data_IF_447759028863
#
_entry.id   IF_447759028863
#
_cell.length_a   1.000
_cell.length_b   1.000
_cell.length_c   1.000
_cell.angle_alpha   90.00
_cell.angle_beta   90.00
_cell.angle_gamma   90.00
#
_symmetry.space_group_name_H-M   'P 1'
#
loop_
_entity.id
_entity.type
_entity.pdbx_description
1 polymer ?
#
# COMPACT_ATOMS: atom_id res chain seq x y z
N UNK A 1 47.64 36.53 -14.90
CA UNK A 1 48.39 35.38 -15.08
C UNK A 1 47.98 33.98 -14.28
N UNK A 2 47.27 32.94 -14.75
CA UNK A 2 46.88 31.63 -14.36
C UNK A 2 46.25 30.98 -15.40
N UNK A 3 47.26 30.78 -16.36
CA UNK A 3 46.34 29.67 -17.33
C UNK A 3 47.45 28.04 -16.98
N UNK A 4 46.66 26.82 -16.89
CA UNK A 4 47.34 25.84 -16.46
C UNK A 4 46.97 24.58 -15.67
N UNK A 5 45.64 24.42 -15.65
CA UNK A 5 45.30 23.39 -15.01
C UNK A 5 43.79 22.60 -15.57
N UNK A 6 44.21 21.89 -17.03
CA UNK A 6 42.97 21.31 -17.57
C UNK A 6 43.46 20.26 -18.71
N UNK A 7 45.01 19.78 -18.81
CA UNK A 7 45.26 18.17 -19.22
C UNK A 7 45.66 17.39 -19.10
N UNK A 8 45.25 17.20 -17.47
CA UNK A 8 45.81 16.01 -16.75
C UNK A 8 44.30 14.97 -16.66
N UNK A 9 43.31 15.55 -16.55
CA UNK A 9 41.92 14.59 -16.69
C UNK A 9 41.56 13.80 -17.54
N UNK A 10 41.55 13.83 -19.27
CA UNK A 10 41.49 13.58 -20.04
C UNK A 10 42.22 12.02 -20.19
N UNK A 11 43.00 11.96 -19.89
CA UNK A 11 43.72 10.46 -20.55
C UNK A 11 43.66 9.43 -19.47
N UNK A 12 43.25 9.27 -18.24
CA UNK A 12 42.65 8.26 -17.57
C UNK A 12 41.16 7.52 -17.70
N UNK A 13 40.40 8.30 -18.54
CA UNK A 13 39.64 7.53 -18.80
C UNK A 13 39.44 6.84 -19.81
N UNK A 14 39.99 6.40 -20.71
CA UNK A 14 40.33 5.95 -22.05
C UNK A 14 40.82 4.83 -22.28
N UNK A 15 41.42 4.06 -20.46
CA UNK A 15 42.09 2.59 -20.53
C UNK A 15 41.55 1.35 -19.87
N UNK A 16 40.23 2.44 -19.28
CA UNK A 16 39.25 1.60 -18.75
C UNK A 16 37.99 0.93 -19.06
N UNK A 17 37.83 1.27 -20.67
CA UNK A 17 36.68 1.12 -21.50
C UNK A 17 37.47 -0.31 -22.20
N UNK A 18 38.74 -0.40 -22.72
CA UNK A 18 39.42 -1.25 -23.68
C UNK A 18 39.56 -2.86 -23.25
N UNK A 19 39.01 -3.21 -21.71
CA UNK A 19 39.73 -4.09 -20.80
C UNK A 19 38.30 -5.00 -20.26
N UNK A 20 37.20 -4.71 -21.08
CA UNK A 20 35.73 -5.09 -20.62
C UNK A 20 35.38 -6.45 -22.00
N UNK A 21 35.98 -5.76 -23.32
CA UNK A 21 35.45 -6.88 -24.25
C UNK A 21 36.03 -8.17 -24.71
N UNK A 22 37.08 -8.72 -23.67
CA UNK A 22 37.45 -9.95 -23.97
C UNK A 22 37.09 -10.93 -23.37
N UNK A 23 36.16 -10.90 -22.72
CA UNK A 23 35.77 -12.44 -21.79
C UNK A 23 34.49 -13.07 -22.74
N UNK A 24 34.11 -12.89 -23.07
CA UNK A 24 32.74 -13.00 -23.77
C UNK A 24 32.28 -14.00 -24.82
N UNK A 25 33.61 -15.01 -24.99
CA UNK A 25 33.46 -16.27 -26.13
C UNK A 25 33.88 -17.51 -25.68
N UNK A 26 32.94 -18.00 -24.64
CA UNK A 26 33.52 -19.48 -24.13
C UNK A 26 32.57 -20.13 -23.20
N UNK A 27 31.60 -20.95 -23.74
CA UNK A 27 30.66 -21.52 -23.33
C UNK A 27 29.34 -21.63 -23.65
N UNK A 28 29.13 -22.35 -25.17
CA UNK A 28 27.92 -22.69 -25.48
C UNK A 28 28.41 -24.84 -25.62
N UNK A 29 28.03 -24.90 -24.09
CA UNK A 29 27.70 -26.90 -23.83
C UNK A 29 25.93 -27.13 -24.00
N UNK A 30 25.58 -27.67 -24.23
CA UNK A 30 24.24 -28.36 -24.53
C UNK A 30 24.33 -29.30 -23.46
N UNK A 31 23.09 -29.66 -22.34
CA UNK A 31 22.54 -30.33 -21.97
C UNK A 31 21.52 -30.47 -21.27
N UNK A 32 20.65 -31.09 -21.86
CA UNK A 32 19.26 -31.33 -21.84
C UNK A 32 19.31 -32.29 -20.53
N UNK A 33 18.88 -31.59 -19.63
CA UNK A 33 18.05 -32.15 -18.33
C UNK A 33 16.76 -32.18 -17.77
N UNK A 34 15.67 -33.25 -17.98
CA UNK A 34 14.24 -33.20 -17.49
C UNK A 34 13.86 -33.07 -16.32
N UNK A 35 13.18 -31.76 -15.80
CA UNK A 35 12.58 -32.23 -14.31
C UNK A 35 12.88 -31.38 -12.74
N UNK A 36 12.03 -30.38 -12.68
CA UNK A 36 12.28 -30.09 -11.08
C UNK A 36 11.49 -28.82 -11.14
N UNK A 37 10.01 -29.27 -10.84
CA UNK A 37 9.03 -28.01 -10.33
C UNK A 37 10.02 -27.54 -9.38
N UNK A 38 10.08 -26.60 -9.05
CA UNK A 38 10.58 -25.04 -8.09
C UNK A 38 9.81 -24.12 -7.65
N UNK A 39 9.02 -24.24 -6.95
CA UNK A 39 7.72 -23.02 -6.95
C UNK A 39 8.71 -21.59 -6.68
N UNK A 40 8.61 -20.74 -7.98
CA UNK A 40 9.01 -19.69 -7.94
C UNK A 40 7.77 -18.79 -7.05
N UNK A 41 8.41 -17.82 -6.05
CA UNK A 41 7.95 -17.27 -5.60
C UNK A 41 7.25 -16.00 -6.00
N UNK A 42 6.15 -16.01 -6.36
CA UNK A 42 5.80 -14.60 -7.60
C UNK A 42 5.81 -13.86 -6.58
N UNK A 43 5.59 -12.15 -6.77
CA UNK A 43 5.34 -11.34 -5.71
C UNK A 43 3.68 -11.83 -5.51
N UNK A 44 3.61 -12.02 -4.25
CA UNK A 44 2.43 -12.19 -3.30
C UNK A 44 1.61 -10.88 -3.90
N UNK A 45 0.28 -11.66 -4.60
CA UNK A 45 -0.84 -10.50 -5.04
C UNK A 45 -1.62 -10.51 -3.99
N UNK A 46 -1.94 -9.31 -3.16
CA UNK A 46 -2.61 -8.37 -2.60
C UNK A 46 -3.86 -9.65 -2.34
N UNK A 47 -4.81 -9.62 -1.24
CA UNK A 47 -6.04 -10.29 -1.66
C UNK A 47 -6.99 -9.07 -2.21
N UNK A 48 -7.53 -9.31 -3.34
CA UNK A 48 -8.14 -8.95 -3.43
C UNK A 48 -9.49 -8.66 -2.41
N UNK A 49 -9.96 -7.30 -2.27
CA UNK A 49 -10.97 -7.14 -0.99
C UNK A 49 -12.22 -8.43 -2.07
N UNK A 50 -12.76 -8.55 -0.72
CA UNK A 50 -14.12 -9.69 -0.99
C UNK A 50 -14.85 -9.24 -1.77
N UNK A 51 -15.61 -9.48 -3.00
CA UNK A 51 -16.37 -8.83 -3.78
C UNK A 51 -17.40 -8.79 -3.12
N UNK A 52 -18.32 -7.83 -2.72
CA UNK A 52 -19.56 -7.33 -1.68
C UNK A 52 -20.17 -6.53 -3.06
N UNK A 53 -21.35 -7.85 -3.69
CA UNK A 53 -22.16 -7.32 -4.85
C UNK A 53 -23.07 -5.98 -4.31
N UNK A 54 -22.45 -4.79 -4.59
CA UNK A 54 -23.66 -3.67 -4.50
C UNK A 54 -22.69 -2.55 -5.66
N UNK A 55 -22.98 -1.31 -5.73
CA UNK A 55 -21.95 -0.72 -7.08
C UNK A 55 -20.90 -0.79 -6.25
N UNK A 56 -19.60 -0.57 -6.70
CA UNK A 56 -18.62 -0.50 -6.08
C UNK A 56 -18.27 0.74 -5.48
N UNK A 57 -18.04 0.76 -3.97
CA UNK A 57 -17.87 2.31 -3.27
C UNK A 57 -16.92 2.85 -3.89
N UNK A 58 -16.76 3.84 -3.75
CA UNK A 58 -15.69 4.70 -3.95
C UNK A 58 -14.78 4.82 -3.14
N UNK A 59 -14.85 4.86 -2.09
CA UNK A 59 -13.79 4.58 -0.76
C UNK A 59 -13.96 3.76 0.08
N UNK A 60 -13.33 2.67 0.84
CA UNK A 60 -13.34 1.57 1.88
C UNK A 60 -12.29 2.79 2.70
N UNK A 61 -13.21 1.95 3.73
CA UNK A 61 -12.83 2.98 4.99
C UNK A 61 -12.20 1.68 5.68
N UNK A 62 -10.96 0.99 6.20
CA UNK A 62 -10.15 -0.02 6.81
C UNK A 62 -9.89 0.05 7.91
N UNK A 63 -10.75 0.12 9.56
CA UNK A 63 -10.22 -0.17 10.99
C UNK A 63 -9.81 -1.28 11.18
N UNK A 64 -8.19 -0.94 11.62
CA UNK A 64 -7.59 -2.12 12.36
C UNK A 64 -7.62 -1.97 13.89
N UNK A 65 -8.40 -2.40 14.44
CA UNK A 65 -8.08 -2.37 16.30
C UNK A 65 -8.68 -3.74 16.75
N UNK A 66 -9.35 -3.61 17.97
CA UNK A 66 -9.30 -4.81 18.70
C UNK A 66 -10.79 -4.26 19.60
N UNK A 67 -11.74 -5.33 19.92
CA UNK A 67 -12.77 -4.74 20.92
C UNK A 67 -12.59 -4.97 22.41
N UNK A 68 -11.23 -5.49 22.50
CA UNK A 68 -10.44 -5.10 24.29
C UNK A 68 -9.82 -3.92 24.35
N UNK A 69 -9.78 -3.09 22.95
CA UNK A 69 -9.05 -2.09 22.92
C UNK A 69 -10.33 -0.56 23.61
N UNK A 70 -9.53 0.05 24.35
CA UNK A 70 -10.47 1.34 24.65
C UNK A 70 -10.84 2.29 23.48
N UNK A 71 -9.35 2.96 22.81
CA UNK A 71 -9.72 3.90 21.82
C UNK A 71 -10.24 3.11 20.84
N UNK A 72 -10.31 1.70 20.61
CA UNK A 72 -10.56 1.24 19.25
C UNK A 72 -12.32 1.11 19.47
N UNK A 73 -12.84 1.12 20.46
CA UNK A 73 -14.19 1.34 21.13
C UNK A 73 -14.70 2.32 20.47
N UNK A 74 -13.93 3.88 21.06
CA UNK A 74 -14.48 5.42 20.57
C UNK A 74 -14.79 5.17 18.96
N UNK A 75 -13.83 4.23 18.41
CA UNK A 75 -14.53 4.27 16.95
C UNK A 75 -15.12 3.77 15.95
N UNK A 76 -16.06 3.01 17.16
CA UNK A 76 -17.38 2.18 16.89
C UNK A 76 -18.49 3.25 16.20
N UNK A 77 -18.68 3.87 16.87
CA UNK A 77 -19.70 4.86 16.72
C UNK A 77 -19.22 5.75 15.61
N UNK A 78 -18.03 6.01 15.42
CA UNK A 78 -17.72 7.18 14.03
C UNK A 78 -17.08 6.29 12.68
N UNK A 79 -17.59 4.84 12.84
CA UNK A 79 -17.50 4.34 11.49
C UNK A 79 -19.23 3.93 11.01
N UNK A 80 -19.78 3.92 12.51
CA UNK A 80 -21.73 3.84 12.28
C UNK A 80 -22.17 5.09 11.66
N UNK A 81 -21.10 6.32 12.21
CA UNK A 81 -21.62 7.33 11.67
C UNK A 81 -21.10 8.03 10.23
N UNK A 82 -20.12 7.58 9.91
CA UNK A 82 -19.47 7.80 8.89
C UNK A 82 -19.78 6.69 7.68
N UNK A 83 -21.06 5.57 7.57
CA UNK A 83 -21.58 4.57 7.17
C UNK A 83 -22.96 5.42 6.82
N UNK A 84 -23.49 5.87 8.34
CA UNK A 84 -24.35 6.65 7.82
C UNK A 84 -24.84 7.59 7.22
N UNK A 85 -23.75 8.50 6.74
CA UNK A 85 -23.23 9.75 6.56
C UNK A 85 -23.29 9.68 4.94
N UNK A 86 -22.68 8.78 4.84
CA UNK A 86 -21.75 8.11 2.89
C UNK A 86 -22.45 7.50 2.32
N UNK A 87 -23.71 6.23 3.27
CA UNK A 87 -23.89 5.17 2.70
C UNK A 87 -22.95 4.53 1.82
N UNK A 88 -23.73 4.11 0.56
CA UNK A 88 -23.00 2.82 -0.01
C UNK A 88 -21.60 3.53 -0.59
N UNK A 89 -21.88 4.96 -1.15
CA UNK A 89 -20.24 5.45 -1.37
C UNK A 89 -19.22 5.29 -0.64
N UNK A 90 -18.97 4.69 0.69
CA UNK A 90 -18.12 3.93 1.28
C UNK A 90 -18.30 2.54 1.69
N UNK A 91 -17.65 2.33 1.98
CA UNK A 91 -17.43 0.25 2.33
C UNK A 91 -16.59 1.03 3.89
N UNK A 92 -17.03 0.32 4.79
CA UNK A 92 -16.62 0.21 6.28
C UNK A 92 -15.95 -1.18 6.52
N UNK A 93 -14.77 -1.52 6.61
CA UNK A 93 -13.94 -2.57 6.90
C UNK A 93 -13.46 -2.33 8.67
N UNK A 94 -13.95 -3.57 10.10
CA UNK A 94 -13.85 -3.65 10.46
C UNK A 94 -12.39 -4.70 10.92
N UNK A 95 -11.30 -5.06 11.17
CA UNK A 95 -10.61 -6.14 11.74
C UNK A 95 -10.16 -5.78 12.93
N UNK A 96 -10.15 -6.73 14.26
CA UNK A 96 -9.96 -7.26 15.22
C UNK A 96 -8.65 -8.31 15.20
N UNK A 97 -7.86 -7.27 15.27
CA UNK A 97 -6.06 -7.81 15.02
C UNK A 97 -5.76 -8.35 16.32
N UNK A 98 -6.39 -8.65 17.02
CA UNK A 98 -5.81 -9.35 18.20
C UNK A 98 -6.63 -10.71 18.21
N UNK A 99 -7.93 -10.78 17.77
CA UNK A 99 -8.00 -12.20 16.85
C UNK A 99 -7.88 -12.65 15.71
N UNK A 100 -7.35 -11.88 14.64
CA UNK A 100 -6.47 -12.05 13.60
C UNK A 100 -5.38 -11.16 13.02
N UNK A 101 -4.58 -11.33 13.61
CA UNK A 101 -3.05 -10.56 13.46
C UNK A 101 -2.66 -10.11 11.56
N UNK A 102 -3.05 -10.81 10.95
CA UNK A 102 -2.78 -10.92 9.28
C UNK A 102 -3.10 -9.86 8.59
N UNK A 103 -4.43 -8.97 8.90
CA UNK A 103 -4.48 -7.58 7.98
C UNK A 103 -3.72 -6.92 8.44
N UNK A 104 -3.27 -6.96 10.17
CA UNK A 104 -2.62 -6.00 10.48
C UNK A 104 -1.06 -5.99 10.16
N UNK A 105 -0.38 -6.86 9.89
CA UNK A 105 0.37 -7.32 9.06
C UNK A 105 0.75 -6.64 7.82
N UNK A 106 -0.42 -7.30 6.65
CA UNK A 106 -0.46 -6.83 5.78
C UNK A 106 -0.60 -5.40 5.39
N UNK A 107 -1.16 -4.77 5.93
CA UNK A 107 -0.91 -3.19 6.23
C UNK A 107 -0.21 -2.54 6.76
N UNK A 108 0.93 -3.34 7.37
CA UNK A 108 1.64 -2.80 8.08
C UNK A 108 1.75 -2.10 9.32
N UNK A 109 0.46 -2.25 10.11
CA UNK A 109 -0.07 -1.43 10.85
C UNK A 109 0.94 -2.11 12.22
N UNK A 110 0.94 -1.36 13.19
CA UNK A 110 2.06 -1.52 14.12
C UNK A 110 1.30 -1.17 15.42
N UNK A 111 0.59 -0.26 15.67
CA UNK A 111 -0.20 0.45 16.64
C UNK A 111 -2.02 0.36 16.36
N UNK A 112 -2.76 0.46 17.06
CA UNK A 112 -4.01 0.26 17.12
C UNK A 112 -4.82 1.48 17.94
N UNK A 113 -6.05 2.08 17.44
CA UNK A 113 -6.77 1.86 16.33
C UNK A 113 -5.88 2.81 15.23
N UNK A 114 -5.63 1.90 14.15
CA UNK A 114 -5.81 2.55 12.69
C UNK A 114 -6.35 2.76 11.74
N UNK A 115 -6.29 3.65 10.69
CA UNK A 115 -7.72 3.89 10.06
C UNK A 115 -6.43 4.26 8.54
N UNK A 116 -7.26 3.32 7.87
CA UNK A 116 -6.36 3.44 6.36
C UNK A 116 -7.21 3.56 5.49
N UNK A 117 -7.81 4.20 4.36
CA UNK A 117 -8.64 4.85 3.17
C UNK A 117 -8.09 4.78 1.60
N UNK A 118 -8.94 3.63 1.42
CA UNK A 118 -8.10 3.32 -0.09
C UNK A 118 -9.56 3.88 -0.83
N UNK A 119 -8.96 3.90 -2.39
CA UNK A 119 -9.49 4.24 -3.29
C UNK A 119 -10.56 3.09 -3.82
N UNK A 120 -10.87 3.54 -5.00
CA UNK A 120 -11.98 2.66 -6.06
C UNK A 120 -10.45 1.49 -6.91
N UNK A 121 -9.55 1.85 -6.99
CA UNK A 121 -8.67 0.84 -7.35
C UNK A 121 -8.35 0.05 -6.56
N UNK A 122 -8.41 0.40 -5.00
CA UNK A 122 -7.63 -0.28 -3.80
C UNK A 122 -6.25 0.46 -3.27
N UNK A 123 -5.87 1.50 -4.11
CA UNK A 123 -4.51 2.34 -3.32
C UNK A 123 -5.01 2.87 -2.33
N UNK A 124 -3.88 2.66 -1.19
CA UNK A 124 -3.80 3.90 0.01
C UNK A 124 -3.82 5.02 -0.26
N UNK A 125 -4.79 5.68 0.10
CA UNK A 125 -4.29 7.50 -0.10
C UNK A 125 -4.47 8.38 1.17
N UNK A 126 -5.08 7.46 2.65
CA UNK A 126 -4.66 8.18 3.99
C UNK A 126 -4.85 7.33 4.68
N UNK A 127 -4.17 7.29 5.94
CA UNK A 127 -3.78 6.86 7.04
C UNK A 127 -3.79 7.37 7.87
N UNK A 128 -4.29 7.17 9.48
CA UNK A 128 -4.18 7.51 10.66
C UNK A 128 -4.05 6.55 11.64
N UNK A 129 -3.60 7.44 12.50
CA UNK A 129 -3.12 6.38 14.18
C UNK A 129 -4.19 6.63 14.94
N UNK A 130 -4.66 6.22 16.20
CA UNK A 130 -5.31 6.41 17.04
C UNK A 130 -6.57 7.11 16.65
N UNK A 131 -7.34 7.70 17.49
CA UNK A 131 -8.70 7.86 17.54
C UNK A 131 -8.95 8.93 16.28
N UNK A 132 -9.78 8.67 15.40
CA UNK A 132 -9.98 9.49 14.57
C UNK A 132 -11.34 10.29 14.45
N UNK A 133 -11.46 11.71 14.77
CA UNK A 133 -12.65 12.15 14.85
C UNK A 133 -13.56 12.04 13.64
N UNK A 134 -14.46 11.92 13.87
CA UNK A 134 -15.79 11.56 12.52
C UNK A 134 -15.90 13.33 11.63
N UNK A 135 -15.81 14.17 12.04
CA UNK A 135 -16.04 15.44 11.48
C UNK A 135 -14.56 15.32 10.66
N UNK A 136 -13.81 15.44 10.93
CA UNK A 136 -12.36 14.64 10.63
C UNK A 136 -12.13 13.85 9.16
N UNK A 137 -12.64 12.97 9.69
CA UNK A 137 -13.25 11.55 8.41
C UNK A 137 -13.87 12.15 7.43
N UNK A 138 -14.83 12.77 7.88
CA UNK A 138 -16.21 13.57 6.91
C UNK A 138 -15.39 14.28 5.69
N UNK A 139 -14.48 15.12 6.27
CA UNK A 139 -14.48 16.52 6.01
C UNK A 139 -13.48 15.86 4.95
N UNK A 140 -12.13 14.51 4.94
CA UNK A 140 -11.57 14.19 4.13
C UNK A 140 -12.53 13.17 3.05
N UNK A 141 -12.87 12.71 3.20
CA UNK A 141 -14.20 12.21 2.45
C UNK A 141 -14.84 13.05 1.43
N UNK A 142 -15.22 14.45 1.63
CA UNK A 142 -15.37 15.24 1.18
C UNK A 142 -14.81 16.07 -0.08
N UNK A 143 -13.64 15.77 0.69
CA UNK A 143 -12.80 16.52 -0.01
C UNK A 143 -12.30 15.56 -1.55
N UNK A 144 -12.20 14.13 -1.23
CA UNK A 144 -12.20 13.27 -2.14
C UNK A 144 -13.29 13.32 -3.31
N UNK A 145 -14.32 13.84 -2.76
CA UNK A 145 -15.27 14.03 -4.05
C UNK A 145 -16.93 13.54 -3.88
N UNK A 146 -17.05 12.57 -2.67
CA UNK A 146 -18.04 11.81 -1.71
C UNK A 146 -18.76 12.98 -1.73
N UNK A 147 -20.17 12.76 -1.14
CA UNK A 147 -21.74 13.76 -0.91
C UNK A 147 -22.04 12.96 0.28
N UNK A 148 -22.56 14.30 1.08
CA UNK A 148 -23.10 13.12 2.12
C UNK A 148 -24.45 13.28 1.92
N UNK A 149 -25.36 11.86 2.49
CA UNK A 149 -26.48 11.65 2.51
C UNK A 149 -27.11 12.58 2.99
N UNK A 150 -28.34 13.45 2.49
CA UNK A 150 -28.85 13.89 3.20
C UNK A 150 -30.11 13.14 3.97
N UNK A 151 -29.77 13.40 5.60
CA UNK A 151 -30.78 12.57 6.89
C UNK A 151 -32.21 13.58 6.37
N UNK A 152 -33.29 12.53 6.29
CA UNK A 152 -34.37 13.67 6.04
C UNK A 152 -35.17 13.46 7.55
#
# INVERSE_FOLDING_TARGET
MSAGRGRAARAALGLVVALASALALVGLVALAGCGGSAGGAGPSASPAPTQHSGAAAKVTFVELGSDSCVPCKEMRPVMAGIQKAFGDQVEVIFYDVWDDPAPANEYGVQMIPTQIFLDETGAEFHRHTGFYPQEDIEALLVERGLEKIATP
#
